data_IF_574121330698
#
_entry.id   IF_574121330698
#
_cell.length_a   1.000
_cell.length_b   1.000
_cell.length_c   1.000
_cell.angle_alpha   90.00
_cell.angle_beta   90.00
_cell.angle_gamma   90.00
#
_symmetry.space_group_name_H-M   'P 1'
#
loop_
_entity.id
_entity.type
_entity.pdbx_description
1 polymer ?
#
# COMPACT_ATOMS: atom_id res chain seq x y z
N UNK A 1 -3.09 10.95 12.86
CA UNK A 1 -2.12 10.32 13.51
C UNK A 1 -0.98 10.72 11.66
N UNK A 2 0.59 10.47 12.00
CA UNK A 2 1.53 10.97 10.98
C UNK A 2 1.39 9.79 10.19
N UNK A 3 1.14 9.92 8.53
CA UNK A 3 1.77 8.92 7.93
C UNK A 3 3.23 8.94 7.33
N UNK A 4 3.47 7.81 7.06
CA UNK A 4 5.39 7.19 7.28
C UNK A 4 4.89 6.06 6.35
N UNK A 5 6.13 6.38 4.51
CA UNK A 5 6.36 5.25 3.84
C UNK A 5 7.53 4.49 4.57
N UNK A 6 7.83 3.32 3.93
CA UNK A 6 9.05 2.46 3.97
C UNK A 6 9.59 2.77 3.07
N UNK A 7 11.03 2.20 2.86
CA UNK A 7 11.75 2.22 1.19
C UNK A 7 10.98 1.47 0.68
N UNK A 8 10.43 0.69 1.00
CA UNK A 8 9.70 -0.68 0.00
C UNK A 8 8.24 -0.06 -0.81
N UNK A 9 7.90 0.56 -0.10
CA UNK A 9 6.06 0.91 -0.16
C UNK A 9 6.83 2.81 -1.33
N UNK A 10 8.00 3.00 -1.16
CA UNK A 10 8.14 4.26 -1.75
C UNK A 10 8.51 3.73 -3.57
N UNK A 11 9.64 2.34 -3.29
CA UNK A 11 9.41 1.86 -4.38
C UNK A 11 8.21 1.18 -5.75
N UNK A 12 7.31 0.71 -4.48
CA UNK A 12 6.05 0.32 -4.87
C UNK A 12 5.15 1.22 -5.86
N UNK A 13 5.13 2.49 -5.64
CA UNK A 13 4.73 3.55 -6.28
C UNK A 13 5.18 3.74 -7.16
N UNK A 14 6.96 3.82 -6.90
CA UNK A 14 7.51 4.18 -8.40
C UNK A 14 7.63 3.32 -9.59
N UNK A 15 7.11 1.84 -9.08
CA UNK A 15 7.08 1.24 -10.13
C UNK A 15 5.60 1.11 -11.12
N UNK A 16 4.74 1.47 -10.02
CA UNK A 16 3.87 1.88 -10.46
C UNK A 16 3.33 2.91 -11.40
N UNK A 17 4.20 4.01 -11.14
CA UNK A 17 4.73 5.08 -11.74
C UNK A 17 4.71 4.99 -12.90
N UNK A 18 6.23 4.25 -12.96
CA UNK A 18 6.79 4.05 -14.37
C UNK A 18 6.34 3.11 -15.12
N UNK A 19 5.77 2.10 -14.72
CA UNK A 19 5.07 1.01 -15.40
C UNK A 19 3.54 1.87 -16.17
N UNK A 20 3.05 2.13 -15.86
CA UNK A 20 1.35 3.06 -16.24
C UNK A 20 2.11 4.36 -16.90
N UNK A 21 3.33 5.16 -17.29
CA UNK A 21 3.98 6.11 -17.80
C UNK A 21 4.93 5.89 -18.82
N UNK A 22 5.87 4.86 -18.20
CA UNK A 22 7.04 4.50 -19.75
C UNK A 22 6.42 2.88 -20.52
N UNK A 23 5.76 2.02 -19.40
CA UNK A 23 5.60 0.92 -20.68
C UNK A 23 3.90 1.35 -20.98
N UNK A 24 3.21 1.24 -20.35
CA UNK A 24 1.80 1.74 -21.45
C UNK A 24 1.55 3.36 -21.97
N UNK A 25 2.44 3.88 -21.76
CA UNK A 25 2.77 5.63 -22.49
C UNK A 25 1.80 6.47 -22.01
N UNK A 26 1.42 5.80 -20.60
CA UNK A 26 0.22 6.88 -20.09
C UNK A 26 0.67 7.76 -18.74
N UNK A 27 1.10 8.77 -19.00
CA UNK A 27 1.81 9.78 -17.79
C UNK A 27 0.51 10.08 -17.19
N UNK A 28 -0.58 10.62 -17.71
CA UNK A 28 -1.70 11.17 -16.95
C UNK A 28 -2.36 10.21 -16.28
N UNK A 29 -2.40 9.01 -16.68
CA UNK A 29 -3.19 8.26 -15.45
C UNK A 29 -1.84 7.69 -14.34
N UNK A 30 -0.73 7.59 -14.72
CA UNK A 30 0.36 7.35 -13.84
C UNK A 30 0.04 8.12 -12.65
N UNK A 31 -0.22 9.85 -13.14
CA UNK A 31 0.05 10.95 -11.78
C UNK A 31 -1.59 10.60 -11.13
N UNK A 32 -2.79 10.11 -12.15
CA UNK A 32 -4.07 9.63 -11.72
C UNK A 32 -4.04 8.63 -10.65
N UNK A 33 -3.53 7.36 -10.98
CA UNK A 33 -3.38 5.84 -9.88
C UNK A 33 -2.78 6.67 -8.55
N UNK A 34 -1.33 7.22 -8.92
CA UNK A 34 -0.56 7.49 -7.57
C UNK A 34 -1.23 7.96 -6.83
N UNK A 35 -1.52 9.64 -7.27
CA UNK A 35 -2.63 10.18 -6.81
C UNK A 35 -3.83 9.83 -5.67
N UNK A 36 -4.40 8.87 -6.48
CA UNK A 36 -5.59 7.73 -5.58
C UNK A 36 -4.75 7.13 -4.49
N UNK A 37 -3.96 6.36 -5.07
CA UNK A 37 -3.40 5.50 -4.02
C UNK A 37 -2.91 6.31 -2.71
N UNK A 38 -2.11 7.59 -3.13
CA UNK A 38 -1.83 8.13 -2.10
C UNK A 38 -2.72 8.98 -0.96
N UNK A 39 -3.32 9.47 -2.14
CA UNK A 39 -5.09 9.85 -0.92
C UNK A 39 -5.86 8.91 -0.17
N UNK A 40 -5.85 7.72 -0.46
CA UNK A 40 -6.64 6.28 0.14
C UNK A 40 -5.46 6.14 1.69
N UNK A 41 -4.28 5.95 1.39
CA UNK A 41 -3.71 5.92 2.22
C UNK A 41 -3.90 7.33 3.28
N UNK A 42 -3.83 8.51 2.82
CA UNK A 42 -3.94 10.03 3.34
C UNK A 42 -4.86 9.15 4.52
N UNK A 43 -6.24 8.72 3.99
CA UNK A 43 -7.34 8.33 5.29
C UNK A 43 -7.21 8.15 6.45
N UNK A 44 -5.60 7.35 6.37
CA UNK A 44 -5.32 6.52 7.84
C UNK A 44 -4.65 7.09 8.64
N UNK A 45 -4.47 8.57 8.20
CA UNK A 45 -4.48 9.40 9.42
C UNK A 45 -5.45 9.70 10.77
N UNK A 46 -6.59 9.86 9.89
CA UNK A 46 -7.87 10.60 10.29
C UNK A 46 -8.30 8.71 11.14
N UNK A 47 -8.54 7.78 10.40
CA UNK A 47 -8.90 6.73 10.22
C UNK A 47 -8.45 5.35 10.04
N UNK A 48 -7.04 5.03 11.26
CA UNK A 48 -5.80 4.62 11.08
C UNK A 48 -6.53 2.68 11.41
N UNK A 49 -7.50 2.61 11.90
CA UNK A 49 -8.07 0.80 12.36
C UNK A 49 -9.13 0.69 10.74
N UNK A 50 -9.44 1.58 9.78
CA UNK A 50 -10.26 1.27 8.90
C UNK A 50 -10.12 0.23 7.56
N UNK A 51 -8.78 -0.19 7.50
CA UNK A 51 -8.54 -1.29 6.84
C UNK A 51 -8.88 -2.70 7.90
N UNK A 52 -8.44 -4.02 6.76
CA UNK A 52 -8.89 -5.33 7.55
C UNK A 52 -7.80 -5.49 8.01
N UNK A 53 -7.92 -6.00 9.19
CA UNK A 53 -7.14 -7.04 10.01
C UNK A 53 -6.14 -8.11 9.00
N UNK A 54 -5.09 -8.11 9.00
CA UNK A 54 -4.15 -9.68 8.03
C UNK A 54 -4.68 -10.55 8.76
N UNK A 55 -4.29 -10.20 10.29
CA UNK A 55 -4.40 -11.77 11.07
C UNK A 55 -5.84 -12.23 11.28
N UNK A 56 -6.98 -11.85 10.61
CA UNK A 56 -8.19 -12.07 10.38
C UNK A 56 -8.22 -12.79 9.08
N UNK A 57 -7.89 -12.37 7.83
CA UNK A 57 -7.31 -13.11 6.64
C UNK A 57 -6.62 -14.72 6.21
N UNK A 58 -5.54 -14.72 7.62
CA UNK A 58 -4.45 -15.52 7.05
C UNK A 58 -4.29 -16.33 8.18
N UNK A 59 -4.79 -16.04 9.28
CA UNK A 59 -4.46 -17.02 10.67
C UNK A 59 -3.19 -16.31 11.21
N UNK A 60 -2.66 -15.77 10.38
CA UNK A 60 -0.92 -15.63 11.20
C UNK A 60 -1.32 -14.59 11.93
N UNK A 61 -0.20 -14.47 13.33
CA UNK A 61 -0.01 -13.74 14.43
C UNK A 61 0.75 -12.40 13.88
N UNK A 62 0.06 -11.45 13.47
CA UNK A 62 0.68 -9.93 12.58
C UNK A 62 -0.49 -9.15 13.01
N UNK A 63 -0.29 -7.82 13.50
CA UNK A 63 -0.75 -6.61 13.74
C UNK A 63 -1.00 -6.00 12.27
N UNK A 64 -0.57 -6.47 11.44
CA UNK A 64 -0.37 -6.11 9.87
C UNK A 64 -2.18 -5.77 9.65
N UNK A 65 -2.65 -4.39 8.82
CA UNK A 65 -3.35 -4.47 8.47
C UNK A 65 -3.40 -4.40 6.59
N UNK A 66 -4.85 -4.24 6.10
CA UNK A 66 -4.55 -3.68 4.82
C UNK A 66 -6.08 -2.75 4.44
N UNK A 67 -5.27 -2.08 3.17
CA UNK A 67 -6.61 -1.26 2.72
C UNK A 67 -6.51 -1.42 1.18
N UNK A 68 -7.68 -2.17 0.53
CA UNK A 68 -7.36 -1.51 -0.76
C UNK A 68 -7.67 -0.36 -1.08
N UNK A 69 -6.81 -0.04 -2.46
CA UNK A 69 -6.84 1.27 -3.02
C UNK A 69 -6.47 1.01 -4.05
N UNK A 70 -7.44 1.24 -5.24
CA UNK A 70 -7.74 1.00 -6.47
C UNK A 70 -7.40 -0.75 -6.85
N UNK A 71 -6.66 -0.62 -7.83
CA UNK A 71 -5.78 -2.10 -7.88
C UNK A 71 -4.78 -2.46 -7.01
N UNK A 72 -4.37 -1.74 -5.93
CA UNK A 72 -3.49 -1.70 -5.03
C UNK A 72 -3.81 -2.38 -3.84
N UNK A 73 -3.29 -3.20 -3.00
CA UNK A 73 -3.46 -3.17 -1.41
C UNK A 73 -1.88 -2.31 -0.85
N UNK A 74 -2.58 -1.78 0.15
CA UNK A 74 -1.99 -0.79 0.99
C UNK A 74 -1.70 -1.60 2.33
N UNK A 75 -0.17 -2.48 2.56
CA UNK A 75 -0.42 -3.04 3.81
C UNK A 75 0.42 -2.05 4.70
N UNK A 76 0.23 -2.03 5.91
CA UNK A 76 0.36 -1.11 6.90
C UNK A 76 0.30 -1.40 8.39
N UNK A 77 1.21 -0.80 9.70
CA UNK A 77 0.22 -0.98 10.76
C UNK A 77 0.11 0.11 11.30
N UNK A 78 -0.61 0.13 12.21
CA UNK A 78 -0.74 1.15 13.10
C UNK A 78 0.28 1.87 14.84
N UNK A 79 1.36 2.39 14.73
CA UNK A 79 2.04 2.47 15.77
C UNK A 79 1.79 3.53 16.86
N UNK A 80 2.00 4.28 17.81
CA UNK A 80 1.70 4.95 18.87
C UNK A 80 1.49 6.62 18.30
N UNK A 81 2.48 7.23 17.02
CA UNK A 81 2.06 8.57 16.55
C UNK A 81 1.81 8.37 15.07
N UNK A 82 1.98 7.07 14.72
CA UNK A 82 1.95 7.39 12.91
C UNK A 82 1.44 6.25 12.73
N UNK A 83 0.95 5.76 11.28
CA UNK A 83 0.68 4.71 10.70
C UNK A 83 1.85 4.43 9.57
N UNK A 84 2.10 3.47 9.65
CA UNK A 84 3.21 3.45 8.37
C UNK A 84 2.78 1.64 7.44
N UNK A 85 2.82 2.80 6.51
CA UNK A 85 3.07 2.12 5.26
C UNK A 85 4.10 1.13 4.97
N UNK A 86 3.58 -0.47 4.44
CA UNK A 86 5.05 -1.11 4.69
C UNK A 86 5.08 -1.48 3.11
N UNK A 87 4.41 -1.61 2.53
CA UNK A 87 4.08 -2.31 1.21
C UNK A 87 2.84 -2.01 0.59
N UNK A 88 2.48 -1.34 -1.06
CA UNK A 88 2.19 -1.26 -1.62
C UNK A 88 2.05 -2.12 -3.42
N UNK A 89 1.47 -3.49 -2.98
CA UNK A 89 1.57 -4.31 -4.22
C UNK A 89 0.63 -4.66 -5.10
N UNK A 90 0.81 -4.69 -6.33
CA UNK A 90 -0.89 -4.82 -7.04
C UNK A 90 -1.42 -6.07 -6.44
N UNK A 91 -2.51 -5.88 -6.18
CA UNK A 91 -4.06 -6.64 -5.88
C UNK A 91 -3.96 -7.61 -6.83
N UNK A 92 -3.68 -7.90 -8.00
CA UNK A 92 -3.72 -8.60 -9.03
C UNK A 92 -2.97 -9.79 -8.90
N UNK A 93 -1.61 -9.46 -8.77
CA UNK A 93 -0.44 -10.49 -8.11
C UNK A 93 -0.30 -11.17 -7.09
N UNK A 94 0.19 -11.82 -7.20
CA UNK A 94 0.77 -12.76 -5.76
C UNK A 94 1.30 -11.93 -4.62
N UNK A 95 0.29 -10.86 -4.12
CA UNK A 95 0.70 -9.64 -3.32
C UNK A 95 1.00 -10.43 -2.10
N UNK A 96 1.09 -11.61 -1.23
CA UNK A 96 0.99 -11.96 -0.40
C UNK A 96 2.75 -12.80 -0.76
N UNK A 97 3.24 -13.17 -1.41
CA UNK A 97 4.45 -13.52 -1.87
C UNK A 97 5.22 -12.08 -2.08
N UNK A 98 4.82 -11.20 -2.63
CA UNK A 98 5.50 -9.68 -2.19
C UNK A 98 5.22 -9.57 -0.92
N UNK A 99 4.59 -9.55 -0.22
CA UNK A 99 4.80 -8.81 1.07
C UNK A 99 5.76 -9.96 2.51
N UNK A 100 5.33 -11.38 1.71
CA UNK A 100 6.11 -12.37 3.38
C UNK A 100 7.46 -12.51 2.45
N UNK A 101 8.06 -12.63 1.48
CA UNK A 101 8.98 -13.32 0.68
C UNK A 101 10.53 -12.24 0.75
N UNK A 102 10.40 -11.32 1.45
CA UNK A 102 11.64 -10.14 2.15
C UNK A 102 12.33 -11.19 3.36
N UNK A 103 13.25 -12.03 2.25
CA UNK A 103 14.79 -12.29 3.29
C UNK A 103 15.85 -11.30 3.18
#
# INVERSE_FOLDING_TARGET
MRIRYTPQAQTDLREVRDYISNVLKNPVAAKNVTGRIIRSCHKLSDQPNMGASLQGKTGRNTDYRYLICENHIAFYEVQLDCVCIIRIPDGRTDYMWTLFSGN
#
